data_IF_347049567561
#
_entry.id   IF_347049567561
#
_cell.length_a   1.000
_cell.length_b   1.000
_cell.length_c   1.000
_cell.angle_alpha   90.00
_cell.angle_beta   90.00
_cell.angle_gamma   90.00
#
_symmetry.space_group_name_H-M   'P 1'
#
loop_
_entity.id
_entity.type
_entity.pdbx_description
1 polymer ?
#
# COMPACT_ATOMS: atom_id res chain seq x y z
N UNK A 1 4.11 -1.16 -23.76
CA UNK A 1 4.40 -2.04 -22.58
C UNK A 1 4.59 -0.56 -21.56
N UNK A 2 4.60 -1.00 -20.26
CA UNK A 2 4.95 0.53 -19.63
C UNK A 2 5.93 -0.28 -18.66
N UNK A 3 5.85 -1.45 -17.96
CA UNK A 3 7.01 -2.20 -17.05
C UNK A 3 7.78 -3.24 -18.01
N UNK A 4 9.26 -3.13 -18.25
CA UNK A 4 10.12 -3.51 -18.69
C UNK A 4 10.77 -3.94 -17.58
N UNK A 5 11.60 -5.80 -17.63
CA UNK A 5 12.24 -6.64 -17.19
C UNK A 5 12.45 -6.28 -15.59
N UNK A 6 10.81 -6.14 -14.76
CA UNK A 6 11.10 -6.24 -13.32
C UNK A 6 11.26 -7.29 -12.71
N UNK A 7 11.86 -7.46 -12.23
CA UNK A 7 12.57 -8.44 -10.94
C UNK A 7 12.95 -8.32 -9.48
N UNK A 8 12.57 -8.71 -8.62
CA UNK A 8 12.74 -8.30 -6.85
C UNK A 8 11.96 -9.25 -6.35
N UNK A 9 12.22 -9.55 -5.10
CA UNK A 9 12.02 -10.49 -4.20
C UNK A 9 11.25 -9.85 -2.87
N UNK A 10 10.30 -9.93 -2.21
CA UNK A 10 9.95 -9.86 -0.90
C UNK A 10 9.90 -10.95 0.36
N UNK A 11 10.67 -10.24 1.53
CA UNK A 11 10.58 -10.66 2.68
C UNK A 11 9.39 -10.08 3.56
N UNK A 12 9.24 -11.53 4.30
CA UNK A 12 8.26 -11.10 5.56
C UNK A 12 8.86 -10.22 6.49
N UNK A 13 7.97 -9.10 6.57
CA UNK A 13 8.44 -7.76 7.66
C UNK A 13 9.05 -6.66 6.47
N UNK A 14 9.28 -7.29 5.59
CA UNK A 14 9.11 -5.37 5.03
C UNK A 14 8.43 -4.78 4.67
N UNK A 15 8.80 -3.38 4.42
CA UNK A 15 8.14 -2.40 4.29
C UNK A 15 8.72 -1.37 3.03
N UNK A 16 8.44 -1.88 1.71
CA UNK A 16 8.89 -1.78 0.37
C UNK A 16 8.06 -0.81 0.04
N UNK A 17 9.00 0.52 -0.37
CA UNK A 17 8.27 1.92 -0.62
C UNK A 17 8.80 2.01 -2.31
N UNK A 18 7.64 2.21 -2.84
CA UNK A 18 7.77 2.65 -4.59
C UNK A 18 8.30 3.44 -4.95
N UNK A 19 8.99 4.38 -5.21
CA UNK A 19 8.94 5.75 -5.94
C UNK A 19 9.25 6.06 -6.99
N UNK A 20 9.61 6.93 -7.52
CA UNK A 20 9.61 7.48 -8.45
C UNK A 20 8.75 8.65 -9.22
N UNK A 21 8.82 9.58 -10.66
CA UNK A 21 7.83 10.33 -11.48
C UNK A 21 6.90 10.02 -11.58
N UNK A 22 5.67 10.34 -11.89
CA UNK A 22 4.42 10.42 -12.48
C UNK A 22 4.87 9.68 -13.74
N UNK A 23 3.78 8.65 -14.22
CA UNK A 23 4.42 7.80 -15.13
C UNK A 23 5.24 6.61 -15.21
N UNK A 24 5.54 6.73 -14.06
CA UNK A 24 7.34 5.58 -14.14
C UNK A 24 6.29 4.20 -14.24
N UNK A 25 5.16 4.22 -13.61
CA UNK A 25 4.65 2.80 -13.83
C UNK A 25 4.38 2.02 -12.11
N UNK A 26 4.48 2.79 -10.97
CA UNK A 26 3.81 2.39 -9.63
C UNK A 26 2.71 1.86 -9.71
N UNK A 27 1.87 2.35 -10.01
CA UNK A 27 0.32 1.91 -9.97
C UNK A 27 0.47 0.69 -10.30
N UNK A 28 0.93 0.47 -12.25
CA UNK A 28 0.32 -0.35 -12.57
C UNK A 28 0.89 -1.72 -12.02
N UNK A 29 2.61 -1.39 -11.30
CA UNK A 29 3.13 -2.49 -11.19
C UNK A 29 2.62 -3.05 -9.73
N UNK A 30 2.01 -2.56 -8.87
CA UNK A 30 1.22 -2.98 -7.58
C UNK A 30 -0.02 -3.66 -8.28
N UNK A 31 -1.09 -3.31 -9.66
CA UNK A 31 -1.88 -3.90 -10.04
C UNK A 31 -1.63 -5.04 -10.82
N UNK A 32 0.02 -5.27 -11.22
CA UNK A 32 0.00 -6.63 -11.75
C UNK A 32 0.38 -7.54 -10.79
N UNK A 33 0.90 -6.87 -9.59
CA UNK A 33 1.31 -8.16 -8.25
C UNK A 33 -0.20 -8.35 -7.98
N UNK A 34 -1.28 -7.14 -7.83
CA UNK A 34 -2.44 -8.06 -7.58
C UNK A 34 -3.25 -8.85 -8.47
N UNK A 35 -2.54 -9.53 -9.43
CA UNK A 35 -3.31 -9.90 -10.63
C UNK A 35 -4.08 -9.31 -11.40
N UNK A 36 -4.35 -8.49 -11.36
CA UNK A 36 -5.54 -7.55 -11.77
C UNK A 36 -5.47 -6.71 -13.50
N UNK A 37 -3.88 -6.69 -13.52
CA UNK A 37 -3.24 -6.69 -14.68
C UNK A 37 -2.48 -7.85 -15.19
N UNK A 38 -2.85 -7.88 -16.50
CA UNK A 38 -2.15 -9.08 -17.24
C UNK A 38 -0.75 -8.91 -17.00
N UNK A 39 0.09 -10.48 -16.95
CA UNK A 39 1.43 -10.38 -17.21
C UNK A 39 1.99 -10.66 -18.75
N UNK A 40 2.44 -10.11 -19.34
CA UNK A 40 3.12 -10.39 -20.74
C UNK A 40 3.95 -11.22 -20.44
N UNK A 41 5.26 -10.96 -20.04
CA UNK A 41 6.02 -12.35 -19.77
C UNK A 41 6.70 -12.30 -18.06
N UNK A 42 7.21 -13.40 -17.96
CA UNK A 42 7.41 -13.39 -16.55
C UNK A 42 6.43 -14.08 -15.97
N UNK A 43 6.94 -14.42 -14.36
CA UNK A 43 5.74 -14.42 -13.86
C UNK A 43 6.12 -13.98 -12.75
N UNK A 44 4.83 -13.85 -11.56
CA UNK A 44 5.09 -13.23 -10.14
C UNK A 44 4.64 -14.81 -9.30
N UNK A 45 5.21 -14.98 -8.51
CA UNK A 45 5.14 -15.80 -7.18
C UNK A 45 4.89 -15.33 -5.82
N UNK A 46 3.96 -16.13 -5.20
CA UNK A 46 3.37 -15.97 -4.12
C UNK A 46 3.66 -17.53 -3.27
N UNK A 47 4.56 -17.59 -2.07
CA UNK A 47 4.63 -18.64 -1.37
C UNK A 47 5.21 -19.79 -2.38
N UNK A 48 6.42 -19.57 -4.06
CA UNK A 48 6.60 -20.28 -4.28
C UNK A 48 5.68 -20.81 -5.64
N UNK A 49 4.36 -20.64 -5.91
CA UNK A 49 3.18 -20.57 -6.53
C UNK A 49 2.68 -19.70 -7.26
N UNK A 50 2.95 -19.82 -8.48
CA UNK A 50 2.40 -18.25 -9.82
C UNK A 50 1.09 -18.26 -9.59
N UNK A 51 1.02 -16.41 -9.37
CA UNK A 51 -0.46 -16.26 -8.87
C UNK A 51 -1.20 -16.41 -9.62
N UNK A 52 -0.60 -16.71 -11.27
CA UNK A 52 -2.49 -17.19 -12.36
C UNK A 52 -2.49 -18.97 -11.91
N UNK A 53 -2.49 -19.28 -11.04
CA UNK A 53 -2.52 -20.87 -10.73
C UNK A 53 -3.75 -20.14 -9.19
N UNK A 54 -3.57 -19.28 -8.80
CA UNK A 54 -4.86 -19.53 -7.93
C UNK A 54 -6.10 -18.28 -8.17
N UNK A 55 -7.30 -19.23 -7.55
CA UNK A 55 -8.30 -18.53 -8.15
C UNK A 55 -8.41 -16.92 -7.53
N UNK A 56 -9.66 -16.38 -7.65
CA UNK A 56 -9.73 -14.83 -7.37
C UNK A 56 -9.59 -14.58 -5.81
N UNK A 57 -10.65 -15.43 -5.28
CA UNK A 57 -10.86 -15.94 -3.51
C UNK A 57 -9.63 -15.50 -3.22
N UNK A 58 -9.07 -17.18 -3.07
CA UNK A 58 -7.28 -17.54 -3.20
C UNK A 58 -6.60 -16.39 -2.76
N UNK A 59 -5.91 -15.57 -4.19
CA UNK A 59 -5.11 -14.91 -4.19
C UNK A 59 -5.63 -13.42 -3.07
N UNK A 60 -6.68 -13.21 -3.17
CA UNK A 60 -7.66 -12.30 -2.02
C UNK A 60 -7.58 -12.31 -0.93
N UNK A 61 -7.14 -13.96 -0.28
CA UNK A 61 -6.87 -13.85 0.67
C UNK A 61 -5.72 -13.66 1.07
N UNK A 62 -4.35 -14.10 0.09
CA UNK A 62 -3.13 -13.60 0.55
C UNK A 62 -2.73 -12.35 0.09
N UNK A 63 -3.21 -11.79 -0.98
CA UNK A 63 -3.11 -10.28 -1.12
C UNK A 63 -4.02 -9.62 -1.16
N UNK A 64 -4.17 -8.17 -0.45
CA UNK A 64 -5.19 -6.89 -0.76
C UNK A 64 -4.57 -5.84 -1.19
N UNK A 65 -5.35 -4.83 -1.76
CA UNK A 65 -5.04 -3.95 -2.76
C UNK A 65 -5.81 -2.62 -2.31
N UNK A 66 -5.25 -1.93 -1.34
CA UNK A 66 -6.07 -0.11 -1.98
C UNK A 66 -5.22 0.86 -2.79
N UNK A 67 -6.42 0.75 -3.84
CA UNK A 67 -6.21 1.70 -4.83
C UNK A 67 -6.12 3.20 -4.73
N UNK A 68 -5.35 4.07 -4.83
CA UNK A 68 -5.71 5.11 -5.29
C UNK A 68 -6.89 6.20 -5.01
N UNK A 69 -7.84 5.70 -5.77
CA UNK A 69 -9.18 6.41 -6.84
C UNK A 69 -9.62 4.93 -6.41
N UNK A 70 -10.58 5.24 -5.18
CA UNK A 70 -11.56 4.36 -5.07
C UNK A 70 -12.89 5.32 -5.06
N UNK A 71 -13.70 4.92 -6.08
CA UNK A 71 -15.00 5.75 -6.31
C UNK A 71 -16.04 4.44 -5.81
N UNK A 72 -17.00 5.19 -4.77
CA UNK A 72 -17.70 4.57 -4.23
C UNK A 72 -19.11 5.22 -4.61
N UNK A 73 -19.65 4.99 -5.64
CA UNK A 73 -21.31 5.44 -6.15
C UNK A 73 -22.21 5.21 -5.08
N UNK A 74 -22.21 4.29 -4.52
CA UNK A 74 -23.82 4.04 -3.64
C UNK A 74 -23.04 4.30 -2.18
N UNK A 75 -25.27 4.66 -1.98
CA UNK A 75 -25.00 4.87 -0.46
C UNK A 75 -24.75 3.59 0.33
N UNK A 76 -23.68 3.29 1.30
CA UNK A 76 -23.98 2.24 2.23
C UNK A 76 -23.09 2.88 3.39
N UNK A 77 -23.57 2.54 4.28
CA UNK A 77 -22.94 1.80 5.64
C UNK A 77 -21.11 2.14 5.68
N UNK A 78 -20.67 2.72 6.57
CA UNK A 78 -19.13 2.06 6.70
C UNK A 78 -18.65 1.14 7.27
N UNK A 79 -19.62 0.22 7.61
CA UNK A 79 -19.35 -1.40 8.08
C UNK A 79 -19.25 -2.04 7.24
N UNK A 80 -20.68 -1.79 6.57
CA UNK A 80 -20.86 -2.39 5.13
C UNK A 80 -19.17 -2.54 4.51
N UNK A 81 -18.92 -1.38 4.38
CA UNK A 81 -18.13 -1.54 3.48
C UNK A 81 -16.34 -1.84 4.12
N UNK A 82 -16.42 -1.90 5.34
CA UNK A 82 -15.44 -2.35 6.30
C UNK A 82 -15.43 -3.77 6.02
N UNK A 83 -16.36 -4.72 6.24
CA UNK A 83 -16.66 -6.25 6.30
C UNK A 83 -16.56 -6.92 5.24
N UNK A 84 -17.12 -6.16 3.44
CA UNK A 84 -16.04 -6.68 2.82
C UNK A 84 -14.63 -7.10 2.65
N UNK A 85 -14.03 -6.79 3.56
CA UNK A 85 -12.75 -6.83 3.42
C UNK A 85 -13.00 -8.63 4.12
N UNK A 86 -13.77 -9.57 4.50
CA UNK A 86 -13.87 -10.95 4.59
C UNK A 86 -14.66 -11.27 3.76
N UNK A 87 -15.12 -10.74 2.41
CA UNK A 87 -15.68 -11.55 1.15
C UNK A 87 -14.87 -12.46 0.50
N UNK A 88 -13.16 -12.58 0.55
CA UNK A 88 -12.48 -13.64 -0.18
C UNK A 88 -12.71 -14.84 1.29
N UNK A 89 -13.51 -14.84 2.11
CA UNK A 89 -13.65 -15.75 2.90
C UNK A 89 -14.59 -16.59 3.33
N UNK A 90 -16.03 -15.68 2.50
CA UNK A 90 -17.03 -16.40 2.58
C UNK A 90 -17.68 -17.39 1.10
N UNK A 91 -17.88 -18.38 1.91
CA UNK A 91 -18.67 -19.40 0.70
C UNK A 91 -19.64 -18.88 -0.02
N UNK A 92 -20.17 -20.01 -0.98
CA UNK A 92 -21.51 -19.33 -2.13
C UNK A 92 -22.56 -18.89 -1.39
N UNK A 93 -23.29 -17.76 -1.39
CA UNK A 93 -24.24 -17.68 -0.77
C UNK A 93 -24.00 -17.53 1.23
N UNK A 94 -23.60 -17.68 1.55
CA UNK A 94 -23.04 -17.44 2.70
C UNK A 94 -22.98 -16.00 3.30
N UNK A 95 -23.60 -15.73 4.38
CA UNK A 95 -23.57 -14.51 4.94
C UNK A 95 -22.56 -13.89 5.69
N UNK A 96 -21.75 -12.84 5.89
CA UNK A 96 -21.23 -12.48 7.48
C UNK A 96 -21.19 -12.61 8.85
N UNK A 97 -20.65 -13.21 9.37
CA UNK A 97 -20.80 -13.94 10.80
C UNK A 97 -20.24 -12.46 11.40
N UNK A 98 -20.84 -13.08 12.82
CA UNK A 98 -21.00 -12.04 13.83
C UNK A 98 -19.40 -12.04 14.15
N UNK A 99 -18.31 -13.00 14.11
CA UNK A 99 -17.19 -12.64 14.09
C UNK A 99 -16.50 -11.57 12.76
N UNK A 100 -16.90 -11.73 12.13
CA UNK A 100 -16.61 -10.77 11.00
C UNK A 100 -16.87 -9.65 11.06
N UNK A 101 -17.95 -8.97 11.52
CA UNK A 101 -18.65 -7.78 11.77
C UNK A 101 -17.31 -7.21 13.30
N UNK A 102 -17.22 -7.92 14.17
CA UNK A 102 -16.46 -7.79 14.87
C UNK A 102 -15.39 -7.17 14.57
N UNK A 103 -14.62 -8.21 13.99
CA UNK A 103 -12.89 -8.02 13.35
C UNK A 103 -13.35 -6.53 12.70
N UNK A 104 -14.44 -6.08 11.90
CA UNK A 104 -14.49 -5.15 10.83
C UNK A 104 -14.44 -3.87 12.02
N UNK A 105 -15.47 -4.20 13.54
CA UNK A 105 -15.29 -2.99 14.19
C UNK A 105 -14.10 -2.75 14.97
N UNK A 106 -13.27 -4.15 15.44
CA UNK A 106 -12.11 -3.85 15.81
C UNK A 106 -11.23 -2.62 14.24
N UNK A 107 -11.14 -3.43 13.65
CA UNK A 107 -9.92 -2.52 12.58
C UNK A 107 -10.60 -1.05 12.28
N UNK A 108 -12.20 -0.70 12.00
CA UNK A 108 -12.62 0.45 12.32
C UNK A 108 -12.07 1.21 13.19
N UNK A 109 -11.86 0.70 14.58
CA UNK A 109 -11.12 1.45 16.13
C UNK A 109 -9.62 1.80 15.59
N UNK A 110 -8.97 0.63 15.37
CA UNK A 110 -7.46 0.88 14.74
C UNK A 110 -7.48 2.20 13.64
N UNK A 111 -8.17 2.61 12.70
CA UNK A 111 -8.18 3.49 11.91
C UNK A 111 -8.90 4.77 12.07
N UNK A 112 -9.22 5.22 13.77
CA UNK A 112 -10.48 6.14 14.30
C UNK A 112 -11.16 6.11 13.04
N UNK A 113 -12.16 5.52 12.90
CA UNK A 113 -13.62 5.11 11.71
C UNK A 113 -14.52 4.73 12.61
N UNK A 114 -14.38 4.29 13.61
CA UNK A 114 -15.55 3.30 14.66
C UNK A 114 -16.55 3.94 14.50
N UNK A 115 -16.28 5.67 14.59
CA UNK A 115 -18.05 6.21 15.17
C UNK A 115 -18.59 6.87 13.61
N UNK A 116 -17.92 6.24 13.25
CA UNK A 116 -18.75 6.73 11.47
C UNK A 116 -19.59 4.87 11.23
N UNK A 117 -19.04 3.91 12.00
CA UNK A 117 -19.91 3.11 11.54
C UNK A 117 -21.31 2.85 10.60
N UNK A 118 -22.23 3.52 11.31
CA UNK A 118 -23.65 3.04 10.63
C UNK A 118 -23.38 4.93 9.63
N UNK A 119 -22.81 5.32 9.37
CA UNK A 119 -22.67 7.10 8.20
C UNK A 119 -22.64 6.14 7.26
N UNK A 120 -23.28 6.73 6.12
CA UNK A 120 -23.07 6.64 5.00
C UNK A 120 -21.63 7.03 4.11
N UNK A 121 -20.90 5.96 3.62
CA UNK A 121 -19.53 6.66 2.59
C UNK A 121 -19.23 7.81 2.41
N UNK A 122 -20.64 8.44 1.68
CA UNK A 122 -20.80 9.19 0.86
C UNK A 122 -20.60 10.56 1.74
N UNK A 123 -21.07 10.13 2.91
CA UNK A 123 -20.82 11.90 4.15
C UNK A 123 -19.56 11.86 4.45
N UNK A 124 -19.11 11.36 4.20
CA UNK A 124 -17.15 10.87 4.59
C UNK A 124 -16.47 12.36 3.67
N UNK A 125 -15.54 13.19 4.14
CA UNK A 125 -14.26 13.55 3.61
C UNK A 125 -14.01 12.75 3.25
N UNK A 126 -12.40 13.39 1.97
CA UNK A 126 -11.61 12.36 1.47
C UNK A 126 -10.79 11.55 1.94
N UNK A 127 -10.06 12.13 2.92
CA UNK A 127 -9.28 11.43 4.26
C UNK A 127 -10.66 10.63 5.43
N UNK A 128 -11.42 10.75 5.75
CA UNK A 128 -12.23 9.83 6.51
C UNK A 128 -12.53 8.44 5.49
N UNK A 129 -12.90 8.97 4.74
CA UNK A 129 -13.25 7.74 3.55
C UNK A 129 -11.75 6.56 3.52
N UNK A 130 -11.02 7.22 2.91
CA UNK A 130 -9.26 7.09 2.86
C UNK A 130 -9.29 5.79 4.19
N UNK A 131 -9.62 6.44 5.25
CA UNK A 131 -9.61 5.81 6.63
C UNK A 131 -10.35 4.23 6.43
N UNK A 132 -11.74 4.50 6.14
CA UNK A 132 -12.29 3.33 6.26
C UNK A 132 -11.81 2.42 5.16
N UNK A 133 -11.56 2.61 4.30
CA UNK A 133 -11.18 2.12 2.67
C UNK A 133 -9.74 1.29 3.52
N UNK A 134 -8.69 2.13 4.37
CA UNK A 134 -7.61 1.50 5.01
C UNK A 134 -8.32 0.16 6.10
N UNK A 135 -9.07 0.41 7.27
CA UNK A 135 -9.21 -0.71 7.62
C UNK A 135 -10.07 -1.87 7.01
N UNK A 136 -11.09 -1.50 5.95
CA UNK A 136 -11.24 -2.64 4.99
C UNK A 136 -10.04 -3.82 4.66
N UNK A 137 -8.95 -3.19 4.11
CA UNK A 137 -8.09 -3.78 3.58
C UNK A 137 -6.94 -4.65 4.78
N UNK A 138 -7.26 -4.07 6.27
CA UNK A 138 -6.64 -4.56 7.41
C UNK A 138 -7.31 -5.97 7.74
N UNK A 139 -8.94 -5.70 7.56
CA UNK A 139 -9.94 -6.16 7.56
C UNK A 139 -9.55 -7.91 7.20
N UNK A 140 -9.03 -7.90 6.12
CA UNK A 140 -8.84 -9.44 4.87
C UNK A 140 -7.59 -9.63 5.71
N UNK A 141 -7.15 -9.36 6.41
CA UNK A 141 -5.99 -10.07 7.06
C UNK A 141 -4.87 -10.48 6.10
N UNK A 142 -5.06 -9.98 4.64
CA UNK A 142 -3.83 -11.09 4.13
C UNK A 142 -2.41 -10.76 4.55
N UNK A 143 -1.59 -11.85 4.37
CA UNK A 143 -0.08 -11.40 4.25
C UNK A 143 0.99 -10.62 3.45
N UNK A 144 -0.12 -10.28 2.46
CA UNK A 144 0.65 -8.96 1.73
C UNK A 144 -0.24 -7.86 0.96
N UNK A 145 0.34 -6.78 1.97
CA UNK A 145 -0.46 -5.56 1.84
C UNK A 145 -0.37 -4.66 0.50
N UNK A 146 -0.81 -4.63 -0.35
CA UNK A 146 -0.54 -3.61 -1.28
C UNK A 146 -1.07 -1.87 -1.41
N UNK A 147 -0.38 -1.01 -1.33
CA UNK A 147 -1.41 0.22 -1.03
C UNK A 147 -0.68 1.14 -1.79
N UNK A 148 -1.47 1.58 -3.19
CA UNK A 148 -1.28 2.59 -4.18
C UNK A 148 -1.73 4.43 -3.63
N UNK A 149 -0.78 4.90 -2.83
CA UNK A 149 -0.70 6.25 -2.16
C UNK A 149 -1.73 6.83 -1.04
N UNK A 150 -1.45 5.58 -0.18
CA UNK A 150 -2.53 5.40 0.67
C UNK A 150 -2.79 6.59 1.97
N UNK A 151 -2.05 7.60 1.68
CA UNK A 151 -1.66 8.92 2.44
C UNK A 151 -2.04 10.09 1.53
N UNK A 152 -2.79 10.25 0.26
CA UNK A 152 -2.68 11.47 -0.46
C UNK A 152 -3.52 12.47 -0.52
N UNK A 153 -4.77 11.93 0.51
CA UNK A 153 -5.42 12.83 1.03
C UNK A 153 -5.67 13.02 2.69
N UNK A 154 -4.69 12.80 3.27
CA UNK A 154 -4.77 12.80 4.46
C UNK A 154 -4.38 13.76 4.86
N UNK A 155 -4.60 14.16 6.08
CA UNK A 155 -3.58 15.72 6.82
C UNK A 155 -2.75 14.68 7.48
N UNK A 156 -1.25 15.55 7.70
CA UNK A 156 -0.23 15.35 8.73
C UNK A 156 -0.46 14.09 9.59
N UNK A 157 -1.20 14.69 10.42
CA UNK A 157 -1.72 13.34 12.01
C UNK A 157 -2.01 12.61 11.47
N UNK A 158 -3.08 12.23 10.35
CA UNK A 158 -3.64 11.12 9.95
C UNK A 158 -2.80 9.91 9.02
N UNK A 159 -1.80 10.99 8.54
CA UNK A 159 -1.07 10.50 7.46
C UNK A 159 -0.33 9.36 8.54
N UNK A 160 0.06 10.03 9.53
CA UNK A 160 1.42 9.44 10.44
C UNK A 160 0.41 8.44 11.54
N UNK A 161 -0.57 8.18 11.67
CA UNK A 161 -1.46 7.49 12.43
C UNK A 161 -1.34 6.35 11.25
N UNK A 162 -2.45 6.13 10.02
CA UNK A 162 -2.02 5.02 9.01
C UNK A 162 -1.04 4.55 8.94
N UNK A 163 0.32 5.41 9.04
CA UNK A 163 2.20 3.93 8.32
C UNK A 163 2.19 3.64 9.72
N UNK A 164 1.91 4.83 11.21
CA UNK A 164 2.13 3.88 12.52
C UNK A 164 1.21 2.32 12.24
N UNK A 165 0.28 2.10 12.03
CA UNK A 165 -0.44 1.42 11.74
C UNK A 165 0.25 -0.22 10.49
N UNK A 166 0.90 0.83 9.46
CA UNK A 166 1.49 0.21 8.81
C UNK A 166 2.51 -0.52 8.96
N UNK A 167 3.08 0.52 10.09
CA UNK A 167 4.37 -0.33 10.54
C UNK A 167 3.96 -1.50 11.79
N UNK A 168 3.13 -1.73 12.49
CA UNK A 168 2.63 -2.65 13.42
C UNK A 168 2.35 -3.85 12.52
N UNK A 169 1.49 -3.94 11.20
CA UNK A 169 1.52 -4.37 10.43
C UNK A 169 2.59 -5.65 9.95
N UNK A 170 3.96 -5.06 9.47
CA UNK A 170 4.76 -5.44 9.13
C UNK A 170 5.54 -6.02 10.57
N UNK A 171 5.40 -5.62 11.48
CA UNK A 171 5.70 -6.30 12.69
C UNK A 171 5.13 -7.67 13.57
N UNK A 172 4.40 -7.48 12.56
CA UNK A 172 3.31 -8.85 12.51
C UNK A 172 4.13 -9.88 11.43
N UNK A 173 4.79 -9.43 11.21
CA UNK A 173 5.27 -10.03 9.50
C UNK A 173 5.02 -9.82 8.59
N UNK A 174 3.81 -9.42 8.25
CA UNK A 174 3.22 -8.93 6.97
C UNK A 174 4.34 -8.33 5.94
N UNK A 175 4.70 -8.33 4.48
CA UNK A 175 4.59 -7.81 3.53
C UNK A 175 4.01 -6.78 2.98
N UNK A 176 4.59 -6.19 3.06
CA UNK A 176 3.78 -4.04 2.54
C UNK A 176 4.97 -3.55 1.71
N UNK A 177 3.87 -3.43 0.41
CA UNK A 177 4.28 -3.09 -0.84
C UNK A 177 3.27 -1.52 -0.92
N UNK A 178 4.11 -0.60 -0.77
CA UNK A 178 3.20 0.76 -1.14
C UNK A 178 3.98 2.01 -1.94
N UNK A 179 3.13 2.69 -2.97
CA UNK A 179 3.59 3.51 -3.68
C UNK A 179 3.70 5.03 -2.91
N UNK A 180 4.52 5.86 -2.75
CA UNK A 180 4.83 6.67 -1.71
C UNK A 180 5.22 7.94 -3.11
N UNK A 181 4.85 9.10 -2.43
CA UNK A 181 5.22 10.29 -3.45
C UNK A 181 6.19 11.22 -2.67
N UNK A 182 6.09 11.30 -1.16
CA UNK A 182 6.59 11.92 -0.49
C UNK A 182 7.91 11.15 0.06
N UNK A 183 9.19 11.54 -0.59
CA UNK A 183 10.68 11.10 -0.28
C UNK A 183 10.87 10.95 1.35
N UNK A 184 10.62 12.10 2.24
CA UNK A 184 10.48 12.12 3.48
C UNK A 184 9.70 10.74 4.23
N UNK A 185 8.93 11.04 3.99
CA UNK A 185 7.58 9.80 4.59
C UNK A 185 8.34 8.02 4.27
N UNK A 186 8.54 8.32 2.68
CA UNK A 186 9.37 7.00 2.32
C UNK A 186 11.14 6.75 3.04
N UNK A 187 11.48 7.69 3.52
CA UNK A 187 12.90 7.59 4.66
C UNK A 187 12.82 7.05 5.59
N UNK A 188 11.60 7.40 6.36
CA UNK A 188 10.94 7.16 7.80
C UNK A 188 10.24 6.21 7.91
N UNK A 189 9.75 5.34 7.24
CA UNK A 189 8.50 4.10 7.64
C UNK A 189 9.05 2.98 6.40
N UNK A 190 9.63 3.16 5.55
CA UNK A 190 10.45 2.10 4.48
C UNK A 190 11.91 1.29 5.18
N UNK A 191 11.41 0.22 4.79
CA UNK A 191 12.59 -0.35 5.44
C UNK A 191 13.51 -0.77 4.29
N UNK A 192 13.20 -0.57 2.89
CA UNK A 192 13.55 -0.58 1.37
C UNK A 192 12.97 -0.19 0.58
N UNK A 193 13.79 0.86 -0.58
CA UNK A 193 12.98 1.13 -1.96
C UNK A 193 13.40 0.64 -2.96
N UNK A 194 12.27 0.63 -4.13
CA UNK A 194 12.34 0.45 -5.65
C UNK A 194 12.44 2.07 -6.09
N UNK A 195 13.24 2.48 -6.58
CA UNK A 195 13.41 3.67 -7.18
C UNK A 195 13.03 2.81 -9.22
N UNK A 196 11.90 3.56 -9.61
CA UNK A 196 11.42 3.38 -10.15
C UNK A 196 11.05 4.20 -11.92
N UNK A 197 11.43 4.09 -12.91
CA UNK A 197 11.93 5.39 -14.09
C UNK A 197 11.29 4.58 -15.36
N UNK A 198 10.80 5.05 -16.27
CA UNK A 198 10.20 4.42 -17.40
C UNK A 198 10.06 3.18 -17.68
N UNK A 199 8.94 2.41 -16.20
CA UNK A 199 8.82 0.87 -16.36
C UNK A 199 10.19 0.38 -15.85
N UNK A 200 11.31 1.39 -15.70
CA UNK A 200 12.36 0.13 -15.02
C UNK A 200 12.75 0.47 -13.86
N UNK A 201 13.30 -0.66 -12.62
CA UNK A 201 13.71 -0.92 -11.91
C UNK A 201 15.14 0.15 -12.27
N UNK A 202 15.57 1.31 -11.83
CA UNK A 202 16.89 2.00 -11.94
C UNK A 202 17.58 2.09 -10.48
N UNK A 203 17.03 1.43 -9.45
CA UNK A 203 17.82 1.14 -8.21
C UNK A 203 16.85 0.37 -7.24
N UNK A 204 17.19 -0.87 -6.34
CA UNK A 204 16.67 -1.78 -5.07
C UNK A 204 17.32 -1.52 -4.35
N UNK A 205 17.13 -1.06 -3.21
CA UNK A 205 17.87 -1.56 -1.73
C UNK A 205 17.79 -0.89 -0.70
N UNK A 206 18.71 -0.75 0.08
CA UNK A 206 18.76 0.09 1.35
C UNK A 206 17.55 1.35 1.34
N UNK A 207 17.41 2.00 1.91
CA UNK A 207 16.80 4.02 2.02
C UNK A 207 17.78 4.80 1.30
N UNK A 208 19.24 4.21 2.09
CA UNK A 208 20.63 4.95 1.87
C UNK A 208 21.32 4.44 0.50
N UNK A 209 21.29 3.38 -0.06
CA UNK A 209 21.40 3.04 -1.15
C UNK A 209 20.97 3.55 -2.27
N UNK A 210 19.49 4.23 -2.14
CA UNK A 210 18.14 4.52 -3.21
C UNK A 210 17.90 6.05 -3.35
N UNK A 211 18.52 6.40 -2.35
CA UNK A 211 18.13 8.01 -1.63
C UNK A 211 19.75 8.76 -1.88
N UNK A 212 20.10 8.40 -2.72
CA UNK A 212 21.40 9.56 -3.60
C UNK A 212 21.63 10.57 -4.15
N UNK A 213 21.78 11.97 -4.05
CA UNK A 213 22.41 12.67 -4.90
C UNK A 213 22.09 12.68 -6.25
N UNK A 214 22.54 11.33 -6.75
CA UNK A 214 23.16 11.17 -7.94
C UNK A 214 21.60 10.42 -8.84
N UNK A 215 21.10 9.68 -7.98
CA UNK A 215 19.65 9.26 -7.95
C UNK A 215 18.41 10.67 -8.12
N UNK A 216 18.50 11.39 -7.54
CA UNK A 216 17.55 12.30 -6.95
C UNK A 216 17.63 12.93 -8.37
N UNK A 217 18.54 13.53 -8.66
CA UNK A 217 19.17 14.14 -10.09
C UNK A 217 18.68 13.31 -11.25
N UNK A 218 19.14 12.36 -11.33
CA UNK A 218 19.04 11.79 -12.77
C UNK A 218 17.80 11.15 -13.07
N UNK A 219 16.70 10.84 -11.95
CA UNK A 219 15.29 10.73 -11.66
C UNK A 219 14.17 11.22 -11.83
N UNK A 220 14.82 12.09 -10.79
CA UNK A 220 13.80 13.26 -10.57
C UNK A 220 13.90 14.60 -11.40
N UNK A 221 15.67 14.99 -11.71
CA UNK A 221 15.81 16.15 -12.03
C UNK A 221 16.30 17.40 -11.41
N UNK A 222 15.95 16.89 -10.01
CA UNK A 222 16.41 17.82 -9.22
C UNK A 222 18.14 17.46 -8.54
N UNK A 223 18.57 19.17 -8.40
CA UNK A 223 19.69 19.12 -7.68
C UNK A 223 19.73 18.65 -6.13
N UNK A 224 20.39 18.21 -5.09
CA UNK A 224 20.17 18.00 -4.18
C UNK A 224 21.19 17.95 -3.15
N UNK A 225 21.25 18.26 -2.42
CA UNK A 225 22.11 17.73 -1.05
C UNK A 225 21.48 16.84 0.14
N UNK A 226 22.00 15.37 0.50
CA UNK A 226 21.70 14.60 1.02
C UNK A 226 22.27 14.40 2.18
N UNK A 227 21.75 14.18 3.77
CA UNK A 227 22.94 14.53 4.62
C UNK A 227 22.16 13.70 6.21
N UNK A 228 22.52 13.05 6.79
CA UNK A 228 21.94 12.57 7.79
C UNK A 228 21.85 13.67 9.28
N UNK A 229 20.46 13.67 8.95
CA UNK A 229 19.51 14.84 9.95
C UNK A 229 19.57 13.96 11.92
N UNK A 230 20.55 14.84 12.09
CA UNK A 230 20.09 14.46 13.95
C UNK A 230 19.38 14.24 14.91
N UNK A 231 18.64 15.40 14.29
CA UNK A 231 17.38 15.33 15.08
C UNK A 231 16.63 14.23 14.64
N UNK A 232 15.85 13.85 13.38
CA UNK A 232 15.56 12.75 12.97
C UNK A 232 15.94 11.59 12.69
N UNK A 233 17.01 11.09 13.24
CA UNK A 233 18.31 10.17 13.27
C UNK A 233 18.04 9.26 11.77
N UNK A 234 17.49 9.79 10.94
CA UNK A 234 17.56 9.45 9.72
C UNK A 234 18.39 10.19 8.77
N UNK A 235 18.14 9.75 7.69
CA UNK A 235 18.83 10.51 5.93
C UNK A 235 17.46 11.45 6.15
N UNK A 236 17.98 12.30 5.43
CA UNK A 236 17.13 13.65 4.58
C UNK A 236 17.87 14.23 3.59
N UNK A 237 17.01 15.02 2.77
CA UNK A 237 17.88 16.06 2.13
C UNK A 237 17.56 17.56 1.99
N UNK A 238 18.07 18.05 1.11
CA UNK A 238 17.67 19.66 0.73
C UNK A 238 17.89 19.85 -0.69
N UNK A 239 16.79 20.59 -1.48
CA UNK A 239 16.87 21.12 -2.67
C UNK A 239 17.80 21.98 -2.94
N UNK A 240 18.96 22.51 -3.72
CA UNK A 240 19.63 23.75 -3.80
C UNK A 240 19.72 24.25 -5.23
#
# INVERSE_FOLDING_TARGET
MILKDISFKCQSGEIIGIIGPNGSGKTTLLKTINGINPINSGDILLNGKSIKEYDEKELARDISFMNQNTNIEFDFPCIDIVVLGRYPYLERFQEYSKKDIELAEKYMELTNTLKFKDKSILQLSGGERQRVLFAKILTQESQVILLDEPTASLDMRYEEDLLKEVSKEKDNGKIIILVIHNLRTAIKYCSRLILLSEGNIIKDGAVEEVITEENLNNVFGIKTKVYYNEISKSLDFCII
#
